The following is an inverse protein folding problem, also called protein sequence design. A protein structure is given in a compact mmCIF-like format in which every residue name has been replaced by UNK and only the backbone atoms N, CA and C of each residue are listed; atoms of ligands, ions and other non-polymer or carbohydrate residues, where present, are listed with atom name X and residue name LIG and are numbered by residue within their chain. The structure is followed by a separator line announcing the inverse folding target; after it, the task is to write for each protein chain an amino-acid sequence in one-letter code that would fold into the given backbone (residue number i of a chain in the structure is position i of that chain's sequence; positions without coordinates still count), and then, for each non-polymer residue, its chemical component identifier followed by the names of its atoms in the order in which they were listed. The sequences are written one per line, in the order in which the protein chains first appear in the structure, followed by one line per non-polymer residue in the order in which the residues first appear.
data_IF_307171911077
#
_entry.id   IF_307171911077
#
_cell.length_a   1.000
_cell.length_b   1.000
_cell.length_c   1.000
_cell.angle_alpha   90.00
_cell.angle_beta   90.00
_cell.angle_gamma   90.00
#
_symmetry.space_group_name_H-M   'P 1'
#
loop_
_entity.id
_entity.type
_entity.pdbx_description
1 polymer ?
#
# COMPACT_ATOMS: atom_id res chain seq x y z
N UNK A 1 -17.35 18.60 -27.80
CA UNK A 1 -16.32 18.14 -26.47
C UNK A 1 -15.61 17.01 -27.36
N UNK A 2 -14.33 17.42 -27.28
CA UNK A 2 -13.11 16.28 -28.08
C UNK A 2 -13.11 14.68 -27.68
N UNK A 3 -13.23 13.90 -28.18
CA UNK A 3 -12.99 12.19 -28.01
C UNK A 3 -12.34 12.48 -26.92
N UNK A 4 -11.35 12.72 -26.25
CA UNK A 4 -10.14 12.47 -24.97
C UNK A 4 -11.80 12.93 -23.91
N UNK A 5 -12.11 14.06 -23.92
CA UNK A 5 -12.82 14.36 -23.14
C UNK A 5 -14.05 13.60 -22.88
N UNK A 6 -14.78 13.43 -24.06
CA UNK A 6 -15.97 11.82 -24.02
C UNK A 6 -15.23 11.24 -23.20
N UNK A 7 -14.51 10.69 -23.68
CA UNK A 7 -14.15 9.09 -22.95
C UNK A 7 -13.60 9.02 -21.48
N UNK A 8 -13.11 10.01 -21.00
CA UNK A 8 -13.05 10.66 -19.41
C UNK A 8 -13.80 10.38 -18.88
N UNK A 9 -15.07 11.02 -18.94
CA UNK A 9 -16.43 11.42 -18.97
C UNK A 9 -17.45 9.97 -18.81
N UNK A 10 -17.02 9.31 -19.41
CA UNK A 10 -17.73 8.15 -19.30
C UNK A 10 -17.21 7.09 -18.21
N UNK A 11 -15.55 7.07 -18.73
CA UNK A 11 -14.97 6.47 -17.27
C UNK A 11 -15.26 6.86 -16.36
N UNK A 12 -15.62 8.04 -16.27
CA UNK A 12 -15.52 8.35 -15.05
C UNK A 12 -17.11 8.14 -14.29
N UNK A 13 -18.11 7.97 -15.38
CA UNK A 13 -19.45 7.58 -14.65
C UNK A 13 -19.39 6.23 -14.53
N UNK A 14 -18.65 5.45 -15.54
CA UNK A 14 -18.80 3.90 -15.69
C UNK A 14 -18.13 3.47 -13.91
N UNK A 15 -17.03 3.93 -13.52
CA UNK A 15 -16.11 4.06 -12.18
C UNK A 15 -17.69 4.30 -11.40
N UNK A 16 -17.98 5.29 -11.53
CA UNK A 16 -19.08 5.76 -9.72
C UNK A 16 -19.87 4.76 -10.18
N UNK A 17 -20.62 3.96 -11.27
CA UNK A 17 -21.81 3.14 -11.30
C UNK A 17 -21.00 1.89 -10.99
N UNK A 18 -20.08 1.36 -10.85
CA UNK A 18 -19.52 0.47 -10.70
C UNK A 18 -19.18 -0.65 -11.15
N UNK A 19 -19.39 -0.23 -12.86
CA UNK A 19 -19.43 -1.12 -13.44
C UNK A 19 -17.89 -1.98 -14.14
N UNK A 20 -16.94 -1.50 -13.55
CA UNK A 20 -15.22 -1.99 -13.64
C UNK A 20 -14.92 -2.88 -12.86
N UNK A 21 -14.17 -3.83 -12.95
CA UNK A 21 -12.87 -4.45 -11.92
C UNK A 21 -12.33 -3.78 -11.97
N UNK A 22 -11.39 -3.69 -13.19
CA UNK A 22 -9.95 -3.22 -12.75
C UNK A 22 -9.51 -2.48 -14.36
N UNK A 23 -8.89 -1.64 -14.69
CA UNK A 23 -8.01 -0.64 -15.57
C UNK A 23 -7.01 -0.57 -15.56
N UNK A 24 -6.24 -0.31 -17.09
CA UNK A 24 -4.92 -0.17 -16.89
C UNK A 24 -4.77 0.96 -18.72
N UNK A 25 -4.09 2.06 -18.71
CA UNK A 25 -4.08 2.59 -19.75
C UNK A 25 -3.04 2.22 -20.70
N UNK A 26 -2.74 2.59 -21.76
CA UNK A 26 -1.72 2.36 -22.53
C UNK A 26 -1.06 3.35 -22.75
N UNK A 27 0.21 2.99 -22.60
CA UNK A 27 1.38 4.22 -22.52
C UNK A 27 2.94 3.50 -23.11
N UNK A 28 3.77 3.75 -22.80
CA UNK A 28 5.07 3.15 -23.06
C UNK A 28 4.85 1.58 -23.26
N UNK A 29 5.17 1.38 -24.28
CA UNK A 29 5.51 -0.42 -25.09
C UNK A 29 3.91 -0.70 -25.38
N UNK A 30 2.88 0.09 -25.48
CA UNK A 30 1.85 -0.15 -25.87
C UNK A 30 0.54 -0.86 -25.52
N UNK A 31 -0.04 -1.39 -25.85
CA UNK A 31 -1.32 -2.22 -26.02
C UNK A 31 -0.81 -3.33 -25.60
N UNK A 32 0.06 -4.25 -25.73
CA UNK A 32 0.17 -5.13 -25.61
C UNK A 32 0.96 -5.46 -23.77
N UNK A 33 2.02 -4.60 -23.43
CA UNK A 33 2.32 -4.16 -22.01
C UNK A 33 1.48 -3.69 -21.58
N UNK A 34 0.29 -2.90 -21.78
CA UNK A 34 -0.02 -2.39 -20.66
C UNK A 34 -1.62 -3.78 -20.41
N UNK A 35 -1.79 -4.63 -21.53
CA UNK A 35 -2.32 -5.80 -21.51
C UNK A 35 -1.94 -7.30 -20.23
N UNK A 36 -0.57 -7.37 -20.55
CA UNK A 36 0.36 -8.40 -19.74
C UNK A 36 0.21 -7.62 -18.70
N UNK A 37 0.54 -6.50 -18.43
CA UNK A 37 0.74 -5.68 -16.65
C UNK A 37 -0.53 -5.88 -15.92
N UNK A 38 -1.85 -5.95 -16.72
CA UNK A 38 -3.11 -6.23 -15.92
C UNK A 38 -2.74 -8.11 -15.46
N UNK A 39 -2.42 -8.78 -16.46
CA UNK A 39 -2.13 -10.21 -16.28
C UNK A 39 -1.17 -10.36 -15.16
N UNK A 40 -0.15 -9.55 -14.72
CA UNK A 40 0.50 -9.62 -13.89
C UNK A 40 0.12 -9.04 -12.41
N UNK A 41 -0.61 -8.28 -12.33
CA UNK A 41 -0.84 -8.07 -11.37
C UNK A 41 -2.69 -8.25 -10.73
N UNK A 42 -3.22 -9.12 -12.14
CA UNK A 42 -4.07 -9.86 -11.67
C UNK A 42 -3.59 -11.41 -10.95
N UNK A 43 -2.94 -11.33 -11.24
CA UNK A 43 -2.41 -12.77 -11.07
C UNK A 43 -2.83 -13.95 -11.99
N UNK A 44 -3.55 -13.40 -12.79
CA UNK A 44 -4.46 -14.37 -13.74
C UNK A 44 -4.37 -14.47 -15.38
N UNK A 45 -4.56 -15.33 -15.97
CA UNK A 45 -4.34 -16.12 -17.00
C UNK A 45 -5.19 -15.06 -18.26
N UNK A 46 -4.70 -14.90 -19.46
CA UNK A 46 -5.70 -13.94 -20.37
C UNK A 46 -6.16 -14.80 -21.58
N UNK A 47 -7.54 -15.11 -22.03
CA UNK A 47 -7.74 -15.27 -23.20
C UNK A 47 -8.08 -13.73 -24.02
N UNK A 48 -7.53 -13.74 -25.00
CA UNK A 48 -7.63 -12.55 -25.86
C UNK A 48 -7.50 -12.69 -27.77
N UNK A 49 -9.08 -12.53 -27.76
CA UNK A 49 -8.86 -12.36 -29.73
C UNK A 49 -9.44 -10.78 -30.19
N UNK A 50 -8.18 -10.27 -30.94
CA UNK A 50 -8.04 -9.10 -31.62
C UNK A 50 -8.51 -9.37 -33.06
N UNK A 51 -9.58 -8.53 -33.50
CA UNK A 51 -9.80 -8.51 -34.69
C UNK A 51 -9.74 -6.69 -34.95
N UNK A 52 -8.60 -6.59 -36.42
CA UNK A 52 -8.39 -5.14 -36.51
C UNK A 52 -7.47 -5.00 -37.91
N UNK A 53 -7.71 -3.81 -38.55
CA UNK A 53 -7.40 -4.24 -40.36
C UNK A 53 -6.20 -3.31 -40.15
N UNK A 54 -6.16 -2.73 -38.83
CA UNK A 54 -4.17 -2.09 -38.65
C UNK A 54 -3.08 -3.64 -38.47
N UNK A 55 -1.83 -3.60 -38.96
CA UNK A 55 -0.92 -4.45 -39.03
C UNK A 55 -0.86 -4.85 -37.50
N UNK A 56 -0.52 -6.37 -37.19
CA UNK A 56 -0.37 -6.80 -35.84
C UNK A 56 0.46 -6.21 -34.70
N UNK A 57 1.85 -5.88 -35.70
CA UNK A 57 2.76 -5.18 -34.53
C UNK A 57 2.59 -3.58 -34.36
N UNK A 58 1.85 -3.23 -35.20
CA UNK A 58 1.74 -1.97 -35.13
C UNK A 58 0.52 -1.32 -34.33
N UNK A 59 -0.77 -2.37 -33.90
CA UNK A 59 -1.60 -2.46 -33.19
C UNK A 59 -1.10 -2.96 -31.57
N UNK A 60 -0.24 -3.72 -31.66
CA UNK A 60 0.18 -4.37 -30.37
C UNK A 60 1.21 -3.28 -29.68
N UNK A 61 2.37 -2.77 -30.04
CA UNK A 61 3.08 -1.65 -29.81
C UNK A 61 2.44 -0.13 -30.26
N UNK A 62 1.53 -0.27 -29.75
CA UNK A 62 0.38 1.55 -30.72
C UNK A 62 0.59 2.48 -29.13
N UNK A 63 1.61 3.26 -28.66
CA UNK A 63 1.33 4.01 -27.54
C UNK A 63 0.23 4.91 -27.76
N UNK A 64 -0.47 5.01 -28.90
CA UNK A 64 -1.81 5.78 -28.73
C UNK A 64 -2.29 6.00 -27.71
N UNK A 65 -3.64 6.76 -26.59
CA UNK A 65 -4.00 6.96 -25.99
C UNK A 65 -5.33 5.87 -26.04
N UNK A 66 -5.15 4.84 -25.22
CA UNK A 66 -5.95 3.97 -24.93
C UNK A 66 -5.98 3.72 -23.59
N UNK A 67 -7.21 2.81 -22.92
CA UNK A 67 -7.88 2.17 -21.85
C UNK A 67 -8.24 1.13 -22.22
N UNK A 68 -7.72 -0.30 -21.39
CA UNK A 68 -7.79 -1.23 -21.18
C UNK A 68 -8.82 -1.34 -19.83
N UNK A 69 -9.92 -2.08 -20.28
CA UNK A 69 -11.16 -2.17 -18.66
C UNK A 69 -11.36 -3.52 -18.90
N UNK A 70 -11.51 -3.94 -17.48
CA UNK A 70 -11.95 -5.15 -17.22
C UNK A 70 -13.17 -5.21 -16.29
N UNK A 71 -14.09 -5.63 -16.96
CA UNK A 71 -15.80 -6.00 -16.17
C UNK A 71 -16.39 -6.95 -16.40
N UNK A 72 -17.27 -6.95 -15.89
CA UNK A 72 -18.34 -8.37 -15.65
C UNK A 72 -19.38 -8.07 -17.06
N UNK A 73 -19.51 -7.13 -17.04
CA UNK A 73 -20.70 -6.77 -18.45
C UNK A 73 -20.36 -6.06 -19.83
N UNK A 74 -19.54 -6.76 -20.00
CA UNK A 74 -18.82 -5.70 -21.42
C UNK A 74 -19.52 -5.10 -22.44
N UNK A 75 -21.10 -5.71 -22.77
CA UNK A 75 -21.86 -5.04 -23.70
C UNK A 75 -22.36 -3.90 -22.85
N UNK A 76 -22.62 -3.68 -21.88
CA UNK A 76 -23.24 -2.42 -20.69
C UNK A 76 -22.05 -1.32 -20.84
N UNK A 77 -20.70 -1.50 -21.02
CA UNK A 77 -19.94 -0.93 -21.13
C UNK A 77 -19.57 -0.32 -22.25
N UNK A 78 -19.05 -1.33 -23.64
CA UNK A 78 -18.99 -0.93 -24.71
C UNK A 78 -20.54 0.15 -24.74
N UNK A 79 -21.30 -0.40 -24.90
CA UNK A 79 -23.06 0.68 -25.23
C UNK A 79 -22.61 2.11 -24.64
N UNK A 80 -21.89 2.07 -23.30
CA UNK A 80 -21.73 3.50 -22.63
C UNK A 80 -20.92 4.92 -23.20
N UNK A 81 -19.96 3.55 -23.91
CA UNK A 81 -18.58 4.64 -24.64
C UNK A 81 -19.33 4.78 -26.32
N UNK A 82 -19.97 3.88 -27.01
CA UNK A 82 -20.32 4.26 -27.93
C UNK A 82 -21.82 5.01 -27.91
N UNK A 83 -23.02 5.28 -26.82
CA UNK A 83 -23.46 6.33 -26.41
C UNK A 83 -22.81 7.75 -26.98
N UNK A 84 -21.86 7.92 -26.20
CA UNK A 84 -21.38 8.99 -25.79
C UNK A 84 -19.84 9.20 -27.53
N UNK A 85 -20.25 8.89 -28.49
CA UNK A 85 -19.34 8.85 -29.72
C UNK A 85 -17.84 8.59 -29.47
N UNK A 86 -17.40 7.58 -28.74
CA UNK A 86 -16.33 6.88 -28.22
C UNK A 86 -15.78 5.25 -28.45
N UNK A 87 -15.20 5.39 -29.47
CA UNK A 87 -15.09 3.69 -30.00
C UNK A 87 -14.64 2.56 -28.55
N UNK A 88 -15.24 2.08 -28.50
CA UNK A 88 -15.04 0.84 -27.52
C UNK A 88 -15.11 -0.55 -28.25
N UNK A 89 -14.79 -1.45 -28.22
CA UNK A 89 -14.42 -3.13 -28.44
C UNK A 89 -14.28 -4.19 -27.54
N UNK A 90 -14.72 -5.15 -27.51
CA UNK A 90 -14.50 -6.29 -26.65
C UNK A 90 -13.24 -7.22 -27.38
N UNK A 91 -12.26 -7.49 -26.60
CA UNK A 91 -10.65 -8.13 -26.65
C UNK A 91 -10.66 -9.49 -26.17
N UNK A 92 -11.19 -9.76 -25.31
CA UNK A 92 -11.38 -10.72 -24.66
C UNK A 92 -11.72 -10.91 -23.08
N UNK A 93 -11.04 -11.73 -22.47
CA UNK A 93 -11.42 -11.91 -20.95
C UNK A 93 -10.02 -12.29 -20.36
N UNK A 94 -10.09 -12.05 -19.01
CA UNK A 94 -9.30 -12.69 -17.59
C UNK A 94 -9.98 -13.60 -17.45
N UNK A 95 -9.02 -14.85 -17.60
CA UNK A 95 -8.88 -16.12 -16.65
C UNK A 95 -8.98 -17.27 -15.63
N UNK A 96 -9.20 -17.84 -14.93
CA UNK A 96 -8.16 -18.70 -14.17
C UNK A 96 -7.47 -19.03 -14.57
N UNK A 97 -6.14 -19.55 -13.72
CA UNK A 97 -5.04 -20.20 -14.42
C UNK A 97 -3.55 -19.14 -14.23
N UNK A 98 -2.73 -19.16 -15.04
CA UNK A 98 -1.63 -18.50 -14.94
C UNK A 98 -0.92 -18.38 -16.59
N UNK A 99 -1.89 -18.59 -17.65
CA UNK A 99 -1.35 -18.79 -18.91
C UNK A 99 -2.08 -17.70 -19.78
N UNK A 100 -1.31 -17.03 -20.90
CA UNK A 100 -2.10 -16.02 -21.95
C UNK A 100 -1.85 -16.57 -23.13
N UNK A 101 -3.37 -16.43 -24.00
CA UNK A 101 -3.23 -16.81 -25.29
C UNK A 101 -3.98 -16.03 -26.02
N UNK A 102 -3.61 -15.17 -27.12
CA UNK A 102 -3.70 -14.38 -27.51
C UNK A 102 -3.89 -14.86 -29.45
N UNK A 103 -5.10 -14.00 -29.81
CA UNK A 103 -5.07 -14.19 -30.85
C UNK A 103 -5.19 -12.70 -32.26
N UNK A 104 -4.82 -12.87 -33.34
CA UNK A 104 -5.03 -11.82 -33.94
C UNK A 104 -5.71 -12.58 -35.44
N UNK A 105 -6.62 -11.26 -35.80
CA UNK A 105 -7.24 -12.24 -37.21
C UNK A 105 -7.22 -13.50 -37.30
N UNK A 106 -7.78 -14.38 -36.14
CA UNK A 106 -7.91 -15.96 -36.07
C UNK A 106 -6.07 -16.57 -35.77
N UNK A 107 -5.32 -16.04 -35.97
CA UNK A 107 -3.39 -16.32 -36.04
C UNK A 107 -3.24 -16.68 -34.24
N UNK A 108 -3.15 -17.22 -34.22
CA UNK A 108 -2.59 -17.88 -32.43
C UNK A 108 -0.98 -17.06 -32.41
N UNK A 109 -0.68 -15.84 -31.94
CA UNK A 109 0.17 -15.12 -31.55
C UNK A 109 0.83 -15.29 -29.75
N UNK A 110 0.12 -15.63 -29.15
CA UNK A 110 1.05 -16.42 -28.43
C UNK A 110 0.05 -17.52 -27.89
N UNK A 111 0.71 -18.52 -27.34
CA UNK A 111 -0.11 -19.67 -27.10
C UNK A 111 0.67 -20.24 -25.86
N UNK A 112 -0.33 -20.26 -24.87
CA UNK A 112 -0.32 -21.12 -23.03
C UNK A 112 1.35 -20.13 -22.61
N UNK A 113 1.31 -18.98 -23.44
CA UNK A 113 2.33 -18.22 -22.55
C UNK A 113 2.37 -18.03 -20.56
N UNK A 114 3.34 -18.28 -19.99
CA UNK A 114 2.90 -18.70 -18.43
C UNK A 114 3.25 -16.95 -17.93
N UNK A 115 2.39 -16.66 -17.39
CA UNK A 115 2.61 -15.33 -16.75
C UNK A 115 3.59 -15.13 -16.09
N UNK A 116 3.92 -16.04 -15.46
CA UNK A 116 5.01 -16.17 -14.14
C UNK A 116 6.64 -15.49 -15.37
N UNK A 117 6.60 -16.16 -15.93
CA UNK A 117 7.93 -16.13 -17.34
C UNK A 117 7.45 -14.90 -17.56
N UNK A 118 6.53 -14.34 -18.28
CA UNK A 118 6.42 -13.31 -18.72
C UNK A 118 6.80 -12.46 -17.54
N UNK A 119 6.26 -12.35 -16.55
CA UNK A 119 6.67 -11.53 -15.54
C UNK A 119 7.96 -11.43 -15.40
N UNK A 120 8.75 -11.96 -15.08
CA UNK A 120 10.14 -12.48 -14.74
C UNK A 120 10.96 -11.62 -16.23
N UNK A 121 10.86 -11.52 -17.59
CA UNK A 121 10.95 -10.66 -18.33
C UNK A 121 10.71 -9.73 -18.12
N UNK A 122 9.75 -9.71 -17.91
CA UNK A 122 9.70 -7.40 -17.52
C UNK A 122 10.30 -7.04 -16.34
N UNK A 123 10.40 -7.91 -15.40
CA UNK A 123 11.09 -7.62 -13.80
C UNK A 123 12.32 -7.91 -13.68
N UNK A 124 12.66 -8.13 -14.70
CA UNK A 124 14.42 -8.69 -15.23
C UNK A 124 15.48 -7.71 -14.67
N UNK A 125 15.25 -5.97 -15.78
CA UNK A 125 15.85 -4.67 -15.28
C UNK A 125 15.16 -4.64 -13.96
N UNK A 126 14.28 -4.40 -13.20
CA UNK A 126 15.04 -4.30 -11.25
C UNK A 126 15.54 -5.37 -11.05
N UNK A 127 15.40 -6.82 -10.84
CA UNK A 127 16.07 -7.23 -10.31
C UNK A 127 17.56 -7.16 -10.64
N UNK A 128 18.02 -6.83 -12.01
CA UNK A 128 19.47 -6.23 -11.90
C UNK A 128 20.21 -5.19 -11.34
N UNK A 129 19.34 -4.13 -11.42
CA UNK A 129 19.27 -3.05 -10.55
C UNK A 129 19.25 -3.46 -9.08
N UNK A 130 18.34 -3.96 -8.62
CA UNK A 130 18.77 -4.57 -6.88
C UNK A 130 19.71 -5.59 -6.27
N UNK A 131 20.23 -5.94 -7.59
CA UNK A 131 21.58 -6.82 -7.26
C UNK A 131 23.15 -6.10 -6.69
N UNK A 132 22.62 -4.66 -7.49
CA UNK A 132 23.84 -3.83 -7.00
C UNK A 132 23.75 -2.74 -6.22
N UNK A 133 22.58 -2.79 -5.02
CA UNK A 133 22.13 -2.28 -4.07
C UNK A 133 21.53 -2.84 -2.81
N UNK A 134 20.87 -3.88 -3.13
CA UNK A 134 20.87 -5.13 -2.17
C UNK A 134 21.24 -6.32 -2.06
N UNK A 135 21.17 -6.80 -0.42
CA UNK A 135 21.99 -8.33 -0.55
C UNK A 135 21.27 -9.30 -1.47
N UNK A 136 22.20 -9.69 -2.18
CA UNK A 136 21.84 -10.54 -3.66
C UNK A 136 21.21 -11.70 -2.82
N UNK A 137 21.33 -12.50 -1.60
CA UNK A 137 20.74 -13.17 -1.54
C UNK A 137 18.57 -13.62 -1.23
N UNK A 138 18.65 -11.58 -0.68
CA UNK A 138 17.62 -11.36 -0.77
C UNK A 138 16.51 -11.30 -1.92
N UNK A 139 17.62 -10.80 -3.10
CA UNK A 139 17.20 -10.46 -4.32
C UNK A 139 16.63 -11.91 -5.28
N UNK A 140 17.55 -12.95 -4.97
CA UNK A 140 17.29 -14.34 -5.17
C UNK A 140 16.40 -15.16 -4.63
N UNK A 141 15.80 -14.65 -3.27
CA UNK A 141 14.34 -14.81 -2.79
C UNK A 141 13.48 -14.53 -3.22
N UNK A 142 13.43 -13.40 -3.85
CA UNK A 142 12.45 -12.44 -4.55
C UNK A 142 11.82 -13.08 -5.74
N UNK A 143 13.28 -13.04 -6.50
CA UNK A 143 12.98 -13.28 -8.22
C UNK A 143 12.52 -15.38 -8.19
N UNK A 144 12.78 -15.64 -6.96
CA UNK A 144 12.44 -17.27 -7.09
C UNK A 144 10.78 -17.02 -6.36
N UNK A 145 10.43 -16.31 -5.88
CA UNK A 145 9.27 -16.51 -5.45
C UNK A 145 8.14 -15.84 -6.63
N UNK A 146 8.56 -14.53 -6.96
CA UNK A 146 7.87 -14.37 -8.43
C UNK A 146 7.45 -15.31 -9.31
N UNK A 147 8.78 -16.70 -9.61
CA UNK A 147 8.68 -17.20 -10.74
C UNK A 147 7.78 -18.49 -10.38
N UNK A 148 7.81 -19.09 -8.49
CA UNK A 148 7.34 -20.48 -8.74
C UNK A 148 6.06 -20.33 -7.72
N UNK A 149 5.59 -19.02 -7.28
CA UNK A 149 4.47 -18.56 -6.40
C UNK A 149 3.19 -19.05 -7.40
N UNK A 150 2.77 -20.02 -7.22
CA UNK A 150 1.31 -20.50 -8.36
C UNK A 150 0.01 -19.88 -7.38
N UNK A 151 0.03 -19.75 -5.68
CA UNK A 151 -1.03 -19.55 -5.20
C UNK A 151 -1.24 -18.15 -4.44
N UNK A 152 -2.29 -17.32 -4.36
CA UNK A 152 -2.20 -16.07 -3.55
C UNK A 152 -2.32 -16.54 -1.96
N UNK A 153 -1.71 -15.40 -1.13
CA UNK A 153 -1.81 -15.75 -0.04
C UNK A 153 -3.25 -15.58 0.60
N UNK A 154 -3.35 -16.57 1.47
CA UNK A 154 -4.21 -17.01 2.33
C UNK A 154 -4.43 -16.22 3.53
N UNK A 155 -5.69 -15.23 3.60
CA UNK A 155 -5.67 -14.55 4.95
C UNK A 155 -7.05 -15.18 6.18
N UNK A 156 -6.25 -15.57 6.92
CA UNK A 156 -7.32 -16.27 7.76
C UNK A 156 -7.69 -15.33 9.64
N UNK A 157 -8.63 -14.55 9.64
CA UNK A 157 -8.76 -14.04 11.09
C UNK A 157 -9.67 -14.88 11.85
N UNK A 158 -9.07 -15.26 13.00
CA UNK A 158 -10.04 -16.03 14.18
C UNK A 158 -10.55 -14.98 14.66
N UNK A 159 -10.96 -13.79 14.40
CA UNK A 159 -11.91 -13.09 15.06
C UNK A 159 -13.21 -12.07 14.11
N UNK A 160 -13.85 -11.92 14.66
CA UNK A 160 -14.42 -10.77 13.45
C UNK A 160 -14.05 -9.33 13.93
N UNK A 161 -13.70 -8.63 12.70
CA UNK A 161 -13.16 -7.44 12.33
C UNK A 161 -14.66 -6.61 12.42
N UNK A 162 -14.40 -5.92 13.71
CA UNK A 162 -15.98 -5.30 13.59
C UNK A 162 -15.10 -3.52 13.64
N UNK A 163 -15.70 -2.45 12.49
CA UNK A 163 -15.50 -1.55 12.24
C UNK A 163 -15.63 -0.51 13.10
N UNK A 164 -14.78 0.19 14.23
CA UNK A 164 -14.64 1.09 15.28
C UNK A 164 -16.09 2.17 14.59
N UNK A 165 -17.27 1.97 16.01
CA UNK A 165 -18.31 3.16 16.25
C UNK A 165 -17.77 4.42 16.72
N UNK A 166 -17.62 5.45 16.26
CA UNK A 166 -17.19 6.47 17.01
C UNK A 166 -18.32 7.13 17.40
N UNK A 167 -18.36 6.89 18.72
CA UNK A 167 -19.24 8.01 19.61
C UNK A 167 -18.76 9.55 19.88
N UNK A 168 -19.92 10.00 18.95
CA UNK A 168 -20.21 11.60 18.96
C UNK A 168 -20.09 12.15 20.23
N UNK A 169 -19.38 12.94 20.63
CA UNK A 169 -19.67 14.14 21.68
C UNK A 169 -19.87 13.88 22.73
N UNK A 170 -19.86 12.50 23.09
CA UNK A 170 -20.63 12.41 24.61
C UNK A 170 -19.44 12.92 25.83
N UNK A 171 -20.27 12.80 26.86
CA UNK A 171 -19.25 14.18 28.15
C UNK A 171 -18.30 13.54 27.94
N UNK A 172 -16.75 14.05 27.88
CA UNK A 172 -15.23 13.98 28.44
C UNK A 172 -14.72 13.34 29.39
N UNK A 173 -15.90 13.22 30.75
CA UNK A 173 -15.64 12.33 31.87
C UNK A 173 -15.80 10.67 31.51
N UNK A 174 -13.92 9.93 31.62
CA UNK A 174 -14.34 8.97 31.35
C UNK A 174 -13.08 8.48 30.76
N UNK A 175 -12.70 8.94 29.37
CA UNK A 175 -12.03 8.58 28.62
C UNK A 175 -10.42 7.95 28.78
N UNK A 176 -9.97 7.25 28.25
CA UNK A 176 -8.50 6.61 28.78
C UNK A 176 -7.75 7.70 27.98
N UNK A 177 -6.98 8.61 28.64
CA UNK A 177 -6.05 9.33 28.10
C UNK A 177 -4.48 8.25 27.60
N UNK A 178 -4.30 9.11 26.36
CA UNK A 178 -3.21 8.08 25.93
C UNK A 178 -2.19 9.64 25.02
N UNK A 179 -0.72 8.78 25.50
CA UNK A 179 0.17 10.35 25.67
C UNK A 179 1.03 9.23 24.38
N UNK A 180 0.89 10.33 22.61
CA UNK A 180 1.49 9.69 21.79
C UNK A 180 2.85 10.49 21.28
N UNK A 181 3.70 10.19 22.33
CA UNK A 181 5.03 10.26 22.29
C UNK A 181 5.89 10.53 20.93
N UNK A 182 6.09 11.43 20.69
CA UNK A 182 7.16 11.85 19.52
C UNK A 182 8.49 12.40 19.58
N UNK A 183 9.28 12.66 18.88
CA UNK A 183 10.64 13.44 18.79
C UNK A 183 10.97 13.84 17.45
N UNK A 184 11.76 14.84 17.38
CA UNK A 184 12.30 15.20 16.26
C UNK A 184 12.31 14.13 15.08
N UNK A 185 11.90 14.18 14.03
CA UNK A 185 12.22 13.40 12.83
C UNK A 185 11.60 11.83 12.99
N UNK A 186 10.30 11.92 14.25
CA UNK A 186 8.98 11.07 14.02
C UNK A 186 8.00 11.23 13.03
N UNK A 187 7.19 10.37 12.13
CA UNK A 187 6.64 10.63 10.97
C UNK A 187 5.43 9.83 11.30
N UNK A 188 5.49 8.91 12.30
CA UNK A 188 3.76 7.90 12.48
C UNK A 188 3.25 8.37 13.66
N UNK A 189 3.05 9.91 14.12
CA UNK A 189 2.16 9.90 15.47
C UNK A 189 0.58 10.47 15.00
N UNK A 190 0.67 10.89 13.19
CA UNK A 190 -0.56 11.14 13.16
C UNK A 190 -1.71 10.13 13.10
N UNK A 191 -1.06 9.03 12.55
CA UNK A 191 -2.45 7.81 12.37
C UNK A 191 -2.15 6.82 13.36
N UNK A 192 -0.88 7.02 14.43
CA UNK A 192 -1.25 6.29 15.46
C UNK A 192 -2.32 6.69 16.50
N UNK A 193 -2.35 8.29 16.66
CA UNK A 193 -3.23 9.25 17.52
C UNK A 193 -4.74 8.89 16.82
N UNK A 194 -4.68 8.59 15.34
CA UNK A 194 -6.20 8.33 14.84
C UNK A 194 -6.61 7.07 14.87
N UNK A 195 -5.55 5.90 14.82
CA UNK A 195 -5.97 4.36 15.78
C UNK A 195 -6.57 4.36 16.85
N UNK A 196 -5.91 4.83 18.10
CA UNK A 196 -6.36 5.32 19.27
C UNK A 196 -7.98 5.70 19.69
N UNK A 197 -7.98 7.02 18.76
CA UNK A 197 -8.95 7.71 19.03
C UNK A 197 -10.10 7.06 18.06
N UNK A 198 -9.98 5.98 17.57
CA UNK A 198 -10.97 5.26 16.39
C UNK A 198 -11.40 3.80 17.58
N UNK A 199 -10.32 3.80 18.32
CA UNK A 199 -10.36 2.67 19.25
C UNK A 199 -10.91 3.39 20.89
N UNK A 200 -11.45 4.68 20.72
CA UNK A 200 -12.15 4.96 21.68
C UNK A 200 -11.25 5.85 22.74
N UNK A 201 -10.22 6.30 22.57
CA UNK A 201 -8.90 6.87 23.85
C UNK A 201 -9.00 8.24 23.57
N UNK A 202 -9.36 9.25 24.43
CA UNK A 202 -8.31 10.78 24.32
C UNK A 202 -6.86 10.53 23.89
N UNK A 203 -6.49 11.19 22.59
CA UNK A 203 -5.37 11.23 22.19
C UNK A 203 -4.81 12.26 22.33
N UNK A 204 -3.33 12.65 23.05
CA UNK A 204 -2.54 14.10 23.30
C UNK A 204 -1.22 13.29 22.23
N UNK A 205 -1.00 14.51 22.05
CA UNK A 205 0.75 14.96 20.84
C UNK A 205 1.72 15.23 21.94
N UNK A 206 2.35 14.78 22.15
CA UNK A 206 3.34 14.60 23.20
C UNK A 206 4.55 14.74 22.75
N UNK A 207 5.29 16.02 22.50
CA UNK A 207 6.75 15.87 22.35
C UNK A 207 7.78 15.48 23.31
N UNK A 208 9.03 15.14 23.02
CA UNK A 208 9.96 15.08 23.87
C UNK A 208 10.43 16.19 24.60
N UNK A 209 10.12 17.62 23.96
CA UNK A 209 9.97 19.17 24.66
C UNK A 209 9.26 19.07 25.70
N UNK A 210 8.38 18.83 25.79
CA UNK A 210 6.95 18.76 26.51
C UNK A 210 7.35 17.98 27.60
N UNK A 211 7.75 17.15 27.71
CA UNK A 211 8.30 15.61 28.83
C UNK A 211 9.62 16.46 29.38
N UNK A 212 10.61 16.77 28.62
CA UNK A 212 11.93 17.50 29.25
C UNK A 212 11.22 19.09 29.85
N UNK A 213 10.42 19.52 29.65
CA UNK A 213 10.17 20.78 30.21
C UNK A 213 9.68 20.70 30.93
N UNK A 214 8.80 19.50 31.48
CA UNK A 214 7.82 19.64 32.47
C UNK A 214 6.51 20.62 32.21
N UNK A 215 6.17 21.08 31.00
CA UNK A 215 5.60 21.31 30.60
C UNK A 215 3.85 20.52 30.68
N UNK A 216 3.82 19.31 30.59
CA UNK A 216 3.36 18.12 30.63
C UNK A 216 4.01 17.13 31.62
N UNK A 217 2.44 16.19 32.42
CA UNK A 217 3.27 15.20 33.38
C UNK A 217 2.64 14.05 32.81
N UNK A 218 3.19 12.55 32.75
CA UNK A 218 2.98 11.42 32.76
C UNK A 218 1.80 11.01 33.52
N UNK A 219 1.82 11.57 34.55
CA UNK A 219 0.32 10.98 35.83
C UNK A 219 -1.04 11.04 35.12
N UNK A 220 -1.02 11.89 34.07
CA UNK A 220 -2.23 11.75 33.61
C UNK A 220 -3.00 10.89 32.37
N UNK A 221 -1.59 10.16 32.14
CA UNK A 221 -1.91 9.35 31.31
C UNK A 221 -2.08 7.92 31.91
N UNK A 222 -2.65 6.98 30.81
CA UNK A 222 -2.69 5.39 31.31
C UNK A 222 -1.91 4.57 30.19
N UNK A 223 -2.17 5.26 28.77
CA UNK A 223 -1.28 4.63 27.68
C UNK A 223 -0.05 5.80 27.39
N UNK A 224 0.92 5.25 26.83
CA UNK A 224 2.42 6.00 26.36
C UNK A 224 2.33 5.02 25.00
N UNK A 225 2.22 5.63 24.29
CA UNK A 225 2.58 5.24 22.84
C UNK A 225 4.05 5.58 22.21
N UNK A 226 5.22 4.84 22.02
CA UNK A 226 5.76 5.62 20.60
C UNK A 226 5.77 5.86 19.42
N UNK A 227 5.61 6.88 18.78
CA UNK A 227 5.61 6.61 17.29
C UNK A 227 6.59 6.17 16.36
N UNK A 228 6.15 5.83 15.39
CA UNK A 228 7.38 5.28 14.17
C UNK A 228 8.20 6.79 13.21
N UNK A 229 8.50 6.10 12.94
CA UNK A 229 9.77 7.16 11.91
C UNK A 229 11.22 7.05 11.67
N UNK A 230 11.46 8.32 12.02
CA UNK A 230 12.81 8.58 11.76
C UNK A 230 13.82 9.32 12.88
N UNK A 231 13.59 9.39 13.61
CA UNK A 231 13.62 10.01 14.57
C UNK A 231 15.41 10.80 14.89
N UNK A 232 15.53 12.06 14.93
CA UNK A 232 16.98 12.30 14.41
C UNK A 232 17.43 11.82 12.81
N UNK A 233 16.28 12.33 11.81
CA UNK A 233 16.80 11.19 10.91
C UNK A 233 18.04 10.69 10.32
N UNK A 234 17.43 9.58 11.43
CA UNK A 234 18.63 8.87 10.97
C UNK A 234 20.18 8.51 11.00
N UNK A 235 20.69 9.76 11.40
CA UNK A 235 21.94 9.87 11.65
C UNK A 235 22.72 9.23 12.61
N UNK A 236 23.98 8.33 12.41
CA UNK A 236 24.37 7.24 13.37
C UNK A 236 24.07 5.86 12.48
N UNK A 237 23.76 4.96 11.96
CA UNK A 237 23.50 4.47 10.98
C UNK A 237 22.13 3.15 12.12
N UNK A 238 22.21 2.17 11.19
CA UNK A 238 21.23 0.81 12.32
C UNK A 238 21.29 0.92 13.75
N UNK A 239 21.93 1.82 14.46
CA UNK A 239 22.09 1.77 16.31
C UNK A 239 21.86 3.24 16.45
N UNK A 240 22.06 4.05 15.62
CA UNK A 240 22.42 5.53 16.38
C UNK A 240 21.14 6.45 16.57
N UNK A 241 19.92 6.05 15.92
CA UNK A 241 18.86 7.60 15.60
C UNK A 241 17.90 7.04 16.89
N UNK A 242 17.31 5.83 17.28
CA UNK A 242 16.46 5.76 18.20
C UNK A 242 17.98 6.08 19.91
N UNK A 243 19.22 5.50 19.64
CA UNK A 243 19.82 5.88 20.55
C UNK A 243 20.26 7.54 20.78
N UNK A 244 19.50 8.65 20.11
CA UNK A 244 19.89 9.91 20.14
C UNK A 244 18.51 9.79 21.25
N UNK A 245 17.26 9.54 20.96
CA UNK A 245 16.05 9.50 21.58
C UNK A 245 15.69 8.73 22.95
N UNK A 246 16.48 7.35 22.77
CA UNK A 246 16.62 6.56 24.38
C UNK A 246 17.95 7.49 25.11
N UNK A 247 18.81 8.31 24.34
CA UNK A 247 20.11 9.07 25.37
C UNK A 247 18.75 10.19 25.82
N UNK A 248 17.97 11.02 25.19
CA UNK A 248 17.30 12.02 25.83
C UNK A 248 16.44 11.40 26.80
N UNK A 249 15.75 10.37 26.65
CA UNK A 249 15.25 9.34 27.79
C UNK A 249 16.04 9.16 28.76
N UNK A 250 17.19 8.52 28.81
CA UNK A 250 17.99 8.04 29.82
C UNK A 250 18.70 9.31 30.07
N UNK A 251 18.97 10.32 30.08
CA UNK A 251 20.19 10.93 30.55
C UNK A 251 19.70 12.43 31.00
N UNK A 252 18.51 12.81 30.33
CA UNK A 252 17.89 13.93 30.62
C UNK A 252 17.18 13.26 32.09
N UNK A 253 17.33 14.21 33.73
CA UNK A 253 16.41 13.69 34.28
C UNK A 253 15.34 13.75 35.01
N UNK A 254 14.89 14.73 34.36
CA UNK A 254 12.81 14.29 34.36
C UNK A 254 12.78 13.75 32.96
N UNK A 255 12.70 13.57 32.08
CA UNK A 255 12.42 12.79 31.27
C UNK A 255 12.57 11.12 31.80
N UNK A 256 13.49 10.93 31.91
CA UNK A 256 13.78 9.49 32.82
C UNK A 256 12.74 9.29 34.26
N UNK A 257 12.91 10.30 34.43
CA UNK A 257 11.88 10.14 36.17
C UNK A 257 10.66 9.90 36.25
N UNK A 258 10.09 10.85 34.80
CA UNK A 258 8.57 10.88 34.48
C UNK A 258 8.21 9.31 33.87
N UNK A 259 9.41 8.34 32.69
CA UNK A 259 8.82 7.33 32.37
C UNK A 259 9.16 6.10 33.33
N UNK A 260 9.56 6.31 34.29
CA UNK A 260 9.92 5.58 35.32
C UNK A 260 8.85 5.25 36.06
N UNK A 261 8.42 7.12 36.46
CA UNK A 261 7.18 6.37 37.97
C UNK A 261 5.86 6.14 36.68
N UNK A 262 5.95 6.39 35.09
CA UNK A 262 5.06 5.75 34.54
C UNK A 262 4.81 4.60 34.31
N UNK A 263 5.66 3.93 33.88
CA UNK A 263 5.80 2.33 34.12
C UNK A 263 6.01 1.62 35.10
N UNK A 264 5.82 2.27 36.03
CA UNK A 264 6.13 1.71 37.84
C UNK A 264 4.56 1.33 38.14
N UNK A 265 3.68 2.18 37.77
CA UNK A 265 2.11 2.06 38.03
C UNK A 265 1.51 1.16 37.22
N UNK A 266 0.99 0.00 38.61
CA UNK A 266 0.42 -1.00 37.71
C UNK A 266 -0.89 -1.12 36.76
N UNK A 267 -1.01 0.33 36.68
CA UNK A 267 -2.49 1.00 35.90
C UNK A 267 -2.23 1.59 34.85
N UNK A 268 -1.19 1.40 33.64
CA UNK A 268 -0.78 1.70 32.66
C UNK A 268 -0.24 0.63 31.21
N UNK A 269 -0.25 1.26 30.37
CA UNK A 269 0.25 0.46 29.25
C UNK A 269 0.92 0.96 28.28
N UNK A 270 1.78 0.14 27.66
CA UNK A 270 2.83 1.20 26.86
C UNK A 270 2.78 0.38 25.38
N UNK A 271 3.08 0.68 24.22
CA UNK A 271 3.17 0.39 22.81
C UNK A 271 4.34 1.16 22.00
N UNK A 272 5.12 0.14 21.59
CA UNK A 272 6.10 0.95 20.45
C UNK A 272 5.95 -0.01 18.79
N UNK A 273 5.80 1.12 18.17
CA UNK A 273 5.65 0.99 16.66
C UNK A 273 6.99 1.13 15.92
N UNK A 274 7.29 0.18 14.93
CA UNK A 274 9.10 0.72 14.02
C UNK A 274 9.82 1.58 14.74
N UNK A 275 10.40 2.77 14.80
CA UNK A 275 11.17 3.37 15.52
C UNK A 275 10.96 3.43 17.08
N UNK A 276 9.26 3.66 17.69
CA UNK A 276 8.61 3.62 19.17
C UNK A 276 9.17 2.16 19.29
N UNK A 277 9.16 0.87 18.92
CA UNK A 277 9.56 -0.48 19.37
C UNK A 277 11.56 -0.28 19.65
N UNK A 278 11.68 0.22 18.33
CA UNK A 278 13.66 0.23 19.19
C UNK A 278 13.62 0.83 19.91
N UNK A 279 12.91 2.36 20.08
CA UNK A 279 13.44 2.82 21.82
C UNK A 279 13.17 2.19 23.06
N UNK A 280 11.78 1.37 23.35
CA UNK A 280 11.11 0.53 24.38
C UNK A 280 12.06 -0.57 24.27
N UNK A 281 12.89 -1.15 23.38
CA UNK A 281 14.41 -2.38 22.99
C UNK A 281 15.21 -1.53 24.21
N UNK A 282 15.18 -0.40 23.68
CA UNK A 282 16.78 0.18 24.20
C UNK A 282 16.59 0.77 25.72
N UNK A 283 15.44 1.24 26.21
CA UNK A 283 14.69 1.89 27.45
C UNK A 283 14.89 0.34 28.08
N UNK A 284 15.27 -0.69 27.88
CA UNK A 284 14.61 -2.13 28.70
C UNK A 284 12.94 -2.23 28.91
N UNK A 285 12.05 -2.05 27.97
CA UNK A 285 10.64 -2.21 28.24
C UNK A 285 9.66 -3.30 27.10
N UNK A 286 10.93 -4.11 26.67
CA UNK A 286 10.35 -5.33 25.97
C UNK A 286 11.62 -7.02 26.81
#
# INVERSE_FOLDING_TARGET
LSLFVRGWKTTQQIIRGGLVTAGHDVSDGGFITALLEMGFAGNCGLEIDITSPDPMLGFMFSERLGLILECNDPGVVVGKYLDNNVGAVVIGASVGGREVTMRYNGDIIMNKQSIASLRATWEATSFALERLQCQESCVESEEKWCLECESDPQWNANFEMIPPTIQDGGEMSGYIHVAILREEGSNGDREMATAFYLAGFQTWDVTMQDLVSSDLTLDRFRGLVFGGGFSYADVGGDKGTVNCWAACCKYNSTARTQLHQFRSRPDTFSLGVCNGCQLMALLGWL
#
